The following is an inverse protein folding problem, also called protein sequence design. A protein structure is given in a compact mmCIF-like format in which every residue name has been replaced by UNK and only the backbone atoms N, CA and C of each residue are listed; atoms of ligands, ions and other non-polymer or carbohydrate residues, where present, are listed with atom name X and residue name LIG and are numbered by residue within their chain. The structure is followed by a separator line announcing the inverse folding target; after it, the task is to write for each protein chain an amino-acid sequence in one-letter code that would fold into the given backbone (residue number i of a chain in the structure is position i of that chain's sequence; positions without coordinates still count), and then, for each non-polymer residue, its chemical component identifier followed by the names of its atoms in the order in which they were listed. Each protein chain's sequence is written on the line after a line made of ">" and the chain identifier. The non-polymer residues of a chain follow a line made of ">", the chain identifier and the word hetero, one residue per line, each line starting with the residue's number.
data_IF_953374788560
#
_entry.id   IF_953374788560
#
_cell.length_a   1.000
_cell.length_b   1.000
_cell.length_c   1.000
_cell.angle_alpha   90.00
_cell.angle_beta   90.00
_cell.angle_gamma   90.00
#
_symmetry.space_group_name_H-M   'P 1'
#
loop_
_entity.id
_entity.type
_entity.pdbx_description
1 polymer ?
#
# COMPACT_ATOMS: atom_id res chain seq x y z
N UNK A 1 15.76 2.02 -5.22
CA UNK A 1 14.41 1.75 -4.13
C UNK A 1 14.46 2.42 -3.09
N UNK A 2 13.56 3.42 -2.69
CA UNK A 2 13.21 4.20 -1.86
C UNK A 2 11.86 4.47 -1.26
N UNK A 3 11.79 5.28 -0.59
CA UNK A 3 10.22 5.70 0.07
C UNK A 3 9.07 5.78 -1.48
N UNK A 4 9.71 6.48 -2.79
CA UNK A 4 8.95 7.21 -3.62
C UNK A 4 8.04 5.69 -4.20
N UNK A 5 9.43 4.59 -4.10
CA UNK A 5 8.86 3.02 -4.90
C UNK A 5 7.80 2.60 -3.95
N UNK A 6 7.99 2.63 -2.96
CA UNK A 6 6.45 2.15 -2.28
C UNK A 6 5.63 2.60 -2.04
N UNK A 7 5.37 3.87 -1.94
CA UNK A 7 4.01 4.88 -2.85
C UNK A 7 3.77 4.26 -3.88
N UNK A 8 4.43 4.88 -5.12
CA UNK A 8 4.00 4.44 -6.21
C UNK A 8 3.34 2.99 -6.30
N UNK A 9 4.44 1.96 -5.95
CA UNK A 9 3.82 0.61 -5.46
C UNK A 9 2.69 0.34 -4.70
N UNK A 10 1.99 0.97 -4.05
CA UNK A 10 0.96 0.50 -3.29
C UNK A 10 -0.53 1.49 -4.24
N UNK A 11 -0.15 2.11 -5.20
CA UNK A 11 -0.79 2.90 -6.06
C UNK A 11 -0.84 2.11 -7.39
N UNK A 12 0.25 1.18 -7.49
CA UNK A 12 -0.34 0.56 -8.46
C UNK A 12 -1.07 -1.15 -8.42
N UNK A 13 -0.72 -1.25 -7.17
CA UNK A 13 -1.39 -2.58 -6.60
C UNK A 13 -2.81 -2.53 -6.50
N UNK A 14 -3.13 -1.41 -5.65
CA UNK A 14 -4.33 -0.64 -5.60
C UNK A 14 -5.05 -0.45 -6.84
N UNK A 15 -4.66 0.00 -8.09
CA UNK A 15 -5.19 0.29 -9.18
C UNK A 15 -5.62 -0.64 -10.05
N UNK A 16 -4.77 -1.91 -9.52
CA UNK A 16 -5.15 -3.22 -10.34
C UNK A 16 -5.96 -4.18 -10.00
N UNK A 17 -6.21 -3.79 -8.13
CA UNK A 17 -7.58 -4.49 -7.31
C UNK A 17 -8.60 -3.72 -7.78
N UNK A 18 -8.79 -2.06 -8.60
CA UNK A 18 -9.92 -1.55 -8.37
C UNK A 18 -10.55 -0.82 -7.54
N UNK A 19 -9.86 -0.65 -6.30
CA UNK A 19 -9.94 -0.46 -5.11
C UNK A 19 -10.14 1.28 -5.15
N UNK A 20 -10.82 2.22 -3.81
CA UNK A 20 -10.31 3.37 -3.69
C UNK A 20 -9.32 3.13 -2.68
N UNK A 21 -8.40 4.67 -2.26
CA UNK A 21 -7.89 4.91 -1.11
C UNK A 21 -8.88 4.24 -0.05
N UNK A 22 -9.63 5.37 0.03
CA UNK A 22 -11.15 4.76 1.14
C UNK A 22 -10.83 4.04 1.20
N UNK A 23 -11.36 2.64 0.30
CA UNK A 23 -11.88 1.51 0.58
C UNK A 23 -10.79 0.71 1.12
N UNK A 24 -9.78 1.16 0.69
CA UNK A 24 -8.36 -0.03 0.96
C UNK A 24 -8.00 -0.01 2.48
N UNK A 25 -8.25 1.97 2.83
CA UNK A 25 -7.87 2.18 4.63
C UNK A 25 -8.93 1.73 5.26
N UNK A 26 -10.02 1.59 4.59
CA UNK A 26 -10.95 1.14 5.85
C UNK A 26 -10.41 -0.54 5.89
N UNK A 27 -10.33 -1.48 4.90
CA UNK A 27 -10.46 -2.46 4.93
C UNK A 27 -9.21 -3.30 5.72
N UNK A 28 -8.44 -2.56 5.64
CA UNK A 28 -6.96 -2.78 6.71
C UNK A 28 -7.24 -2.00 7.86
N UNK A 29 -8.84 -1.48 8.71
CA UNK A 29 -8.93 -1.49 9.63
C UNK A 29 -7.97 -0.19 10.26
N UNK A 30 -7.81 0.85 9.31
CA UNK A 30 -7.61 2.44 9.53
C UNK A 30 -8.61 3.03 9.28
N UNK A 31 -8.02 4.84 9.67
CA UNK A 31 -9.33 5.37 8.87
C UNK A 31 -8.96 6.27 7.64
N UNK A 32 -10.36 6.49 7.40
CA UNK A 32 -10.02 7.02 6.33
C UNK A 32 -9.28 7.79 5.28
N UNK A 33 -8.23 8.21 5.85
CA UNK A 33 -7.18 9.05 5.60
C UNK A 33 -5.99 8.13 5.31
N UNK A 34 -5.86 7.05 5.96
CA UNK A 34 -4.52 6.04 6.32
C UNK A 34 -4.03 5.98 4.79
N UNK A 35 -4.24 6.01 3.86
CA UNK A 35 -3.75 5.07 2.33
C UNK A 35 -3.24 6.67 1.41
N UNK A 36 -4.32 7.19 2.06
CA UNK A 36 -3.75 8.96 1.09
C UNK A 36 -2.41 9.63 2.10
N UNK A 37 -2.86 9.27 3.41
CA UNK A 37 -1.34 9.68 3.64
C UNK A 37 -0.41 8.81 3.68
N UNK A 38 0.19 8.19 3.19
CA UNK A 38 0.91 7.26 2.36
C UNK A 38 1.46 7.90 1.41
N UNK A 39 0.72 7.75 0.50
CA UNK A 39 0.81 8.51 -1.25
C UNK A 39 0.65 9.68 -1.58
N UNK A 40 0.48 10.22 -0.49
CA UNK A 40 0.86 11.92 -0.75
C UNK A 40 2.00 12.50 0.26
N UNK A 41 2.79 11.02 0.34
CA UNK A 41 3.86 11.67 1.37
C UNK A 41 3.89 11.55 3.01
N UNK A 42 2.62 11.95 3.68
CA UNK A 42 2.94 12.65 4.34
C UNK A 42 3.45 11.06 5.88
N UNK A 43 3.61 10.04 5.19
CA UNK A 43 3.80 8.75 6.10
C UNK A 43 4.00 7.56 5.40
N UNK A 44 4.96 6.93 5.75
CA UNK A 44 5.00 5.68 5.56
C UNK A 44 4.65 4.58 6.36
N UNK A 45 4.12 3.48 6.17
CA UNK A 45 3.01 2.39 7.05
C UNK A 45 4.77 1.84 8.14
N UNK A 46 4.03 1.46 9.07
CA UNK A 46 4.73 0.71 9.80
C UNK A 46 5.24 -0.57 9.25
N UNK A 47 6.43 -1.58 9.89
CA UNK A 47 6.29 -2.78 9.40
C UNK A 47 5.42 -3.85 9.23
N UNK A 48 4.18 -3.98 10.68
CA UNK A 48 3.44 -4.44 10.59
C UNK A 48 1.99 -4.43 9.69
N UNK A 49 2.15 -2.68 9.16
CA UNK A 49 1.31 -2.34 8.66
C UNK A 49 1.42 -2.69 6.77
N UNK A 50 2.98 -2.95 6.67
CA UNK A 50 3.42 -2.88 5.48
C UNK A 50 2.89 -4.70 5.21
N UNK A 51 2.88 -5.37 6.49
CA UNK A 51 2.59 -6.72 6.46
C UNK A 51 1.15 -7.19 6.07
N UNK A 52 0.34 -6.15 6.70
CA UNK A 52 -0.67 -6.09 6.31
C UNK A 52 -1.26 -5.81 5.07
N UNK A 53 -0.37 -5.03 4.03
CA UNK A 53 -0.82 -4.21 2.82
C UNK A 53 -0.55 -5.29 2.04
N UNK A 54 0.30 -6.39 2.20
CA UNK A 54 0.59 -7.39 1.20
C UNK A 54 0.02 -8.29 1.26
N UNK A 55 -0.73 -8.79 2.61
CA UNK A 55 -1.83 -9.48 2.72
C UNK A 55 -2.82 -9.39 2.07
N UNK A 56 -3.33 -7.96 2.08
CA UNK A 56 -4.63 -7.34 1.57
C UNK A 56 -4.27 -7.79 -0.20
N UNK A 57 -3.39 -7.42 -0.61
CA UNK A 57 -2.94 -7.52 -2.13
C UNK A 57 -2.52 -8.68 -2.77
N UNK A 58 -2.38 -10.27 -1.59
CA UNK A 58 -2.41 -11.13 -1.72
C UNK A 58 -1.06 -11.43 -2.07
N UNK A 59 0.05 -10.54 -2.09
CA UNK A 59 1.55 -11.07 -2.38
C UNK A 59 2.17 -11.02 -1.08
N UNK A 60 3.41 -11.63 -1.57
CA UNK A 60 4.81 -11.31 -0.70
C UNK A 60 5.24 -10.40 -0.61
N UNK A 61 6.38 -9.84 0.72
CA UNK A 61 7.50 -8.81 0.38
C UNK A 61 8.07 -9.00 -0.69
N UNK A 62 8.64 -9.66 -0.90
CA UNK A 62 9.54 -9.75 -2.20
C UNK A 62 8.59 -9.59 -3.84
N UNK A 63 7.73 -10.08 -3.07
CA UNK A 63 6.69 -9.91 -4.53
C UNK A 63 6.56 -8.19 -4.91
N UNK A 64 6.11 -7.50 -3.74
CA UNK A 64 5.86 -6.20 -3.76
C UNK A 64 7.35 -5.15 -4.12
N UNK A 65 8.37 -5.54 -3.33
CA UNK A 65 9.52 -5.20 -3.94
C UNK A 65 9.90 -5.47 -5.51
N UNK A 66 9.23 -6.49 -6.11
CA UNK A 66 9.71 -6.68 -7.50
C UNK A 66 9.19 -5.65 -8.47
N UNK A 67 10.72 -4.87 -9.07
CA UNK A 67 10.41 -4.13 -10.14
C UNK A 67 9.49 -4.83 -11.56
N UNK A 68 9.81 -5.54 -11.66
CA UNK A 68 9.57 -6.25 -12.95
C UNK A 68 7.78 -7.05 -12.98
N UNK A 69 7.51 -6.85 -12.06
CA UNK A 69 6.03 -7.64 -11.06
C UNK A 69 4.75 -6.72 -11.55
#
# INVERSE_FOLDING_TARGET
>A
MNEQFVRERITQLRLRKGVSEYQMSYALGHSRGYINNITSGKSLPSMNEFFAICEYFGITPAEFFDEHN
#
